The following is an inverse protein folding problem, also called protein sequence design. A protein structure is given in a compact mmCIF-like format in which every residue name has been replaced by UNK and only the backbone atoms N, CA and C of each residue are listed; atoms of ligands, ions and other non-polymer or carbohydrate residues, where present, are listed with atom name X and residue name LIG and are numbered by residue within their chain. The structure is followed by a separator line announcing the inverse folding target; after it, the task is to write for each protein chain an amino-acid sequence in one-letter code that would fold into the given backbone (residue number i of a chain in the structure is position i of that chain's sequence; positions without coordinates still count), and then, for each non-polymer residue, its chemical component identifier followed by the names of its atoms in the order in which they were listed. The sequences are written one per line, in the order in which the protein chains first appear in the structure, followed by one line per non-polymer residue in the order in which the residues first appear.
data_IF_813700338310
#
_entry.id   IF_813700338310
#
_cell.length_a   1.000
_cell.length_b   1.000
_cell.length_c   1.000
_cell.angle_alpha   90.00
_cell.angle_beta   90.00
_cell.angle_gamma   90.00
#
_symmetry.space_group_name_H-M   'P 1'
#
loop_
_entity.id
_entity.type
_entity.pdbx_description
1 polymer ?
#
# COMPACT_ATOMS: atom_id res chain seq x y z
N UNK A 1 25.64 23.02 6.48
CA UNK A 1 24.26 23.45 6.36
C UNK A 1 23.74 24.10 5.39
N UNK A 2 22.91 23.37 5.38
CA UNK A 2 21.51 23.58 4.14
C UNK A 2 21.58 22.57 2.06
N UNK A 3 21.13 21.90 2.23
CA UNK A 3 19.34 22.20 1.95
C UNK A 3 18.20 21.13 2.64
N UNK A 4 17.09 21.20 3.43
CA UNK A 4 16.16 20.54 3.63
C UNK A 4 15.69 20.42 2.06
N UNK A 5 15.09 19.16 1.86
CA UNK A 5 14.02 19.30 0.81
C UNK A 5 12.62 18.53 1.81
N UNK A 6 12.25 19.39 2.36
CA UNK A 6 10.78 19.09 2.68
C UNK A 6 10.08 18.44 1.59
N UNK A 7 10.25 17.42 1.36
CA UNK A 7 8.62 17.00 0.34
C UNK A 7 7.81 17.25 1.30
N UNK A 8 6.91 18.51 0.83
CA UNK A 8 5.77 18.83 1.62
C UNK A 8 4.48 18.14 1.05
N UNK A 9 3.81 17.22 1.79
CA UNK A 9 2.92 16.24 1.40
C UNK A 9 1.78 17.31 2.42
N UNK A 10 1.46 18.40 1.57
CA UNK A 10 0.14 19.11 1.53
C UNK A 10 -1.10 18.86 1.11
N UNK A 11 -1.12 17.72 2.07
CA UNK A 11 -2.75 17.29 1.80
C UNK A 11 -3.69 17.98 2.05
N UNK A 12 -3.93 18.77 1.62
CA UNK A 12 -4.85 20.21 1.58
C UNK A 12 -5.81 19.53 0.46
N UNK A 13 -6.36 18.21 0.87
CA UNK A 13 -7.99 18.21 0.50
C UNK A 13 -8.75 17.25 1.55
N UNK A 14 -9.26 17.63 2.56
CA UNK A 14 -9.88 16.72 3.55
C UNK A 14 -11.17 16.32 3.32
N UNK A 15 -11.42 16.13 1.91
CA UNK A 15 -12.89 15.26 1.46
C UNK A 15 -13.26 14.62 2.87
N UNK A 16 -14.11 15.31 3.50
CA UNK A 16 -15.12 14.78 5.06
C UNK A 16 -15.79 14.03 3.76
N UNK A 17 -16.07 12.77 3.25
CA UNK A 17 -17.48 12.20 3.08
C UNK A 17 -18.37 11.90 4.32
N UNK A 18 -19.54 12.90 4.61
CA UNK A 18 -20.37 12.26 5.58
C UNK A 18 -20.95 10.79 4.81
N UNK A 19 -21.26 9.97 5.22
CA UNK A 19 -21.93 8.87 5.19
C UNK A 19 -22.69 8.66 6.48
N UNK A 20 -24.19 9.37 6.11
CA UNK A 20 -25.09 9.24 6.82
C UNK A 20 -26.32 8.58 6.64
N UNK A 21 -26.59 7.18 6.70
CA UNK A 21 -27.67 6.14 6.43
C UNK A 21 -27.17 5.00 5.70
N UNK A 22 -27.76 4.23 6.94
CA UNK A 22 -27.72 2.48 6.58
C UNK A 22 -28.03 1.95 5.50
N UNK A 23 -27.65 1.27 5.06
CA UNK A 23 -28.42 0.18 4.05
C UNK A 23 -27.10 -0.44 2.99
N UNK A 24 -26.68 -1.76 3.10
CA UNK A 24 -26.88 -2.69 2.25
C UNK A 24 -25.88 -3.80 1.92
N UNK A 25 -25.86 -5.15 2.57
CA UNK A 25 -25.38 -6.33 2.71
C UNK A 25 -24.61 -6.45 1.10
N UNK A 26 -23.65 -7.18 0.87
CA UNK A 26 -23.36 -7.49 -0.40
C UNK A 26 -22.95 -6.63 -1.47
N UNK A 27 -21.00 -6.46 -1.67
CA UNK A 27 -20.87 -5.61 -2.67
C UNK A 27 -19.46 -4.93 -2.34
N UNK A 28 -19.62 -4.04 -1.29
CA UNK A 28 -18.81 -3.49 -0.70
C UNK A 28 -17.15 -4.06 -0.25
N UNK A 29 -16.49 -4.97 -1.08
CA UNK A 29 -15.39 -5.24 -0.83
C UNK A 29 -14.50 -4.79 -1.37
N UNK A 30 -14.79 -3.91 -2.42
CA UNK A 30 -13.81 -3.24 -3.82
C UNK A 30 -13.36 -1.76 -3.32
N UNK A 31 -14.19 -0.86 -2.52
CA UNK A 31 -13.97 0.57 -2.63
C UNK A 31 -13.42 0.15 -1.18
N UNK A 32 -13.85 -0.37 0.14
CA UNK A 32 -13.24 -0.59 1.18
C UNK A 32 -11.74 -1.40 1.27
N UNK A 33 -11.28 -1.91 0.01
CA UNK A 33 -9.98 -2.72 -0.19
C UNK A 33 -8.93 -1.43 -0.78
N UNK A 34 -9.45 -0.69 -1.06
CA UNK A 34 -8.79 0.72 -1.75
C UNK A 34 -7.87 1.54 -0.84
N UNK A 35 -9.17 2.20 0.18
CA UNK A 35 -8.81 2.25 1.00
C UNK A 35 -7.67 2.42 2.41
N UNK A 36 -7.99 0.52 2.44
CA UNK A 36 -7.21 -0.22 4.03
C UNK A 36 -5.74 -0.64 3.04
N UNK A 37 -5.68 -0.51 1.78
CA UNK A 37 -4.59 -0.72 1.46
C UNK A 37 -3.81 0.69 1.24
N UNK A 38 -4.02 1.45 0.91
CA UNK A 38 -3.65 2.75 0.94
C UNK A 38 -2.98 3.08 2.87
N UNK A 39 -4.24 2.48 3.37
CA UNK A 39 -3.73 2.46 4.99
C UNK A 39 -2.70 2.05 5.28
N UNK A 40 -2.51 0.85 4.84
CA UNK A 40 -1.29 0.03 5.62
C UNK A 40 -0.27 0.38 4.26
N UNK A 41 0.02 0.78 3.24
CA UNK A 41 0.86 0.88 2.33
C UNK A 41 1.83 2.48 2.89
N UNK A 42 0.54 3.22 3.14
CA UNK A 42 1.42 4.60 4.05
C UNK A 42 1.91 4.16 5.47
N UNK A 43 1.47 3.28 6.28
CA UNK A 43 2.37 3.05 7.84
C UNK A 43 3.53 1.94 7.28
N UNK A 44 3.28 1.06 6.12
CA UNK A 44 4.91 0.75 6.16
C UNK A 44 6.38 1.96 5.40
N UNK A 45 5.04 2.88 4.60
CA UNK A 45 6.22 3.75 3.46
C UNK A 45 6.94 5.05 4.78
N UNK A 46 6.47 5.39 5.82
CA UNK A 46 6.85 5.87 7.27
C UNK A 46 8.01 5.29 7.87
N UNK A 47 8.25 4.15 7.89
CA UNK A 47 9.30 3.44 8.45
C UNK A 47 10.63 3.36 7.64
N UNK A 48 10.56 3.73 6.34
CA UNK A 48 11.82 3.55 5.20
C UNK A 48 12.46 5.58 5.11
N UNK A 49 11.63 6.29 6.12
CA UNK A 49 12.03 7.81 6.38
C UNK A 49 12.30 7.88 4.92
N UNK A 50 11.66 8.23 4.13
CA UNK A 50 11.59 8.24 2.31
C UNK A 50 11.77 7.38 1.73
N UNK A 51 11.49 7.41 0.92
CA UNK A 51 11.55 6.60 -0.41
C UNK A 51 11.93 7.46 -1.46
N UNK A 52 13.07 7.07 -2.45
CA UNK A 52 13.51 7.46 -3.79
C UNK A 52 12.52 7.09 -4.60
N UNK A 53 12.42 8.36 -5.20
CA UNK A 53 11.64 8.40 -6.20
C UNK A 53 11.73 7.56 -7.56
N UNK A 54 12.44 6.84 -7.90
CA UNK A 54 13.12 5.70 -8.98
C UNK A 54 12.94 4.16 -8.36
N UNK A 55 12.70 4.18 -6.85
CA UNK A 55 12.28 3.27 -5.97
C UNK A 55 10.97 2.86 -5.87
N UNK A 56 10.17 4.03 -5.68
CA UNK A 56 8.65 3.99 -5.12
C UNK A 56 8.03 3.00 -5.85
N UNK A 57 8.17 3.17 -7.03
CA UNK A 57 7.44 1.96 -7.72
C UNK A 57 7.54 0.55 -7.37
N UNK A 58 8.98 0.19 -7.11
CA UNK A 58 8.67 -1.34 -6.61
C UNK A 58 8.57 -1.37 -5.29
N UNK A 59 8.94 -0.43 -4.08
CA UNK A 59 8.10 -0.47 -3.13
C UNK A 59 6.52 -0.39 -2.67
N UNK A 60 5.98 0.29 -4.24
CA UNK A 60 4.40 -0.19 -3.89
C UNK A 60 4.16 -0.96 -4.48
N UNK A 61 4.69 -1.60 -5.89
CA UNK A 61 4.70 -2.91 -5.99
C UNK A 61 4.97 -4.29 -5.14
N UNK A 62 5.29 -3.96 -3.90
CA UNK A 62 6.16 -5.19 -3.18
C UNK A 62 5.33 -5.13 -2.00
N UNK A 63 4.72 -3.54 -1.86
CA UNK A 63 3.33 -3.60 -0.86
C UNK A 63 2.11 -3.99 -0.91
N UNK A 64 1.81 -4.28 -2.74
CA UNK A 64 0.66 -4.53 -3.10
C UNK A 64 0.95 -6.21 -2.78
N UNK A 65 1.86 -6.69 -3.36
CA UNK A 65 2.22 -8.03 -3.18
C UNK A 65 2.25 -8.86 -1.19
N UNK A 66 2.25 -7.79 -0.87
CA UNK A 66 2.38 -8.52 1.07
C UNK A 66 0.97 -7.67 1.27
N UNK A 67 0.22 -7.02 1.45
CA UNK A 67 -1.36 -6.32 1.36
C UNK A 67 -2.16 -7.62 0.85
N UNK A 68 -2.23 -8.21 -0.25
CA UNK A 68 -2.61 -9.51 -0.87
C UNK A 68 -2.55 -10.42 -0.37
N UNK A 69 -1.12 -11.22 0.51
CA UNK A 69 -0.84 -11.95 1.09
C UNK A 69 -0.45 -12.11 2.62
N UNK A 70 -1.49 -10.59 3.07
CA UNK A 70 -0.57 -10.53 4.48
C UNK A 70 -1.54 -11.60 5.56
N UNK A 71 -2.19 -12.71 5.12
CA UNK A 71 -2.59 -13.52 5.82
C UNK A 71 -2.10 -14.99 5.58
N UNK A 72 -1.37 -15.20 4.30
CA UNK A 72 -0.72 -16.13 4.13
C UNK A 72 0.73 -16.26 4.37
N UNK A 73 1.14 -17.82 4.06
CA UNK A 73 2.96 -17.52 4.31
C UNK A 73 3.54 -17.29 3.32
N UNK A 74 3.96 -16.22 3.32
CA UNK A 74 4.38 -15.31 2.26
C UNK A 74 6.13 -16.73 1.96
N UNK A 75 6.68 -17.04 2.92
CA UNK A 75 7.74 -17.86 2.69
C UNK A 75 7.35 -19.41 1.74
N UNK A 76 6.32 -19.85 1.74
CA UNK A 76 5.82 -20.82 0.84
C UNK A 76 4.94 -20.18 -0.77
N UNK A 77 5.07 -18.72 -0.53
CA UNK A 77 4.70 -18.70 -1.43
C UNK A 77 6.14 -18.17 -2.59
N UNK A 78 6.66 -17.51 -2.30
CA UNK A 78 7.94 -17.23 -2.47
C UNK A 78 8.44 -18.47 -3.12
N UNK A 79 8.57 -19.53 -2.55
CA UNK A 79 9.46 -20.62 -2.61
C UNK A 79 8.46 -21.23 -4.26
N UNK A 80 7.62 -21.62 -4.09
CA UNK A 80 6.70 -21.80 -5.24
C UNK A 80 6.75 -20.82 -6.32
N UNK A 81 6.47 -19.22 -6.23
CA UNK A 81 6.88 -18.57 -7.41
C UNK A 81 8.13 -18.62 -7.65
N UNK A 82 9.38 -19.03 -6.65
CA UNK A 82 10.82 -19.23 -7.93
C UNK A 82 11.08 -20.55 -8.44
N UNK A 83 10.18 -21.60 -8.07
CA UNK A 83 10.11 -22.92 -8.69
C UNK A 83 9.53 -22.75 -10.00
N UNK A 84 8.58 -21.84 -10.04
CA UNK A 84 7.65 -21.79 -11.33
C UNK A 84 8.21 -20.76 -12.26
N UNK A 85 9.05 -19.88 -11.72
CA UNK A 85 9.18 -18.47 -12.31
C UNK A 85 11.28 -18.29 -12.12
N UNK A 86 12.60 -19.32 -12.13
CA UNK A 86 13.69 -19.47 -11.95
C UNK A 86 14.18 -17.51 -12.39
N UNK A 87 14.47 -17.03 -11.60
CA UNK A 87 15.07 -15.79 -11.59
C UNK A 87 16.31 -16.03 -12.96
N UNK A 88 15.65 -16.11 -14.25
CA UNK A 88 17.25 -15.70 -15.32
C UNK A 88 18.18 -15.08 -15.44
#
# INVERSE_FOLDING_TARGET
MAGVVLVDMGCEKHFRVRHAGNGLAGGVRHISGMGSFWAYAKNRMVEFNGVSGRTFYWHLKETEFRFNHRHDNLYAILLEMSRNMPLD
#
